data_IF_059790973273
#
_entry.id   IF_059790973273
#
_cell.length_a   1.000
_cell.length_b   1.000
_cell.length_c   1.000
_cell.angle_alpha   90.00
_cell.angle_beta   90.00
_cell.angle_gamma   90.00
#
_symmetry.space_group_name_H-M   'P 1'
#
loop_
_entity.id
_entity.type
_entity.pdbx_description
1 polymer ?
#
# COMPACT_ATOMS: atom_id res chain seq x y z
N UNK A 1 -59.81 11.15 -33.52
CA UNK A 1 -59.01 11.26 -34.07
C UNK A 1 -58.44 12.38 -32.65
N UNK A 2 -57.84 11.48 -31.44
CA UNK A 2 -56.43 12.42 -30.62
C UNK A 2 -55.61 12.41 -30.99
N UNK A 3 -54.77 13.55 -31.60
CA UNK A 3 -53.59 13.60 -31.71
C UNK A 3 -52.47 13.88 -30.28
N UNK A 4 -51.98 12.78 -29.98
CA UNK A 4 -51.25 12.12 -28.53
C UNK A 4 -49.79 13.32 -28.82
N UNK A 5 -49.30 14.27 -28.14
CA UNK A 5 -48.36 15.23 -28.54
C UNK A 5 -46.99 14.08 -27.95
N UNK A 6 -45.94 14.48 -28.91
CA UNK A 6 -44.50 13.83 -28.86
C UNK A 6 -43.71 15.01 -27.98
N UNK A 7 -43.94 15.04 -26.62
CA UNK A 7 -43.03 15.12 -25.75
C UNK A 7 -41.89 14.69 -24.89
N UNK A 8 -40.86 13.82 -25.58
CA UNK A 8 -39.64 13.45 -25.05
C UNK A 8 -38.48 14.66 -24.70
N UNK A 9 -38.59 14.50 -23.54
CA UNK A 9 -37.70 15.32 -22.92
C UNK A 9 -35.74 15.86 -23.84
N UNK A 10 -35.63 16.56 -24.16
CA UNK A 10 -34.04 16.54 -24.70
C UNK A 10 -32.99 16.01 -23.79
N UNK A 11 -32.26 14.59 -24.02
CA UNK A 11 -31.42 14.48 -23.43
C UNK A 11 -30.16 15.32 -23.15
N UNK A 12 -30.37 15.98 -22.27
CA UNK A 12 -29.27 16.76 -22.04
C UNK A 12 -27.85 16.08 -22.38
N UNK A 13 -26.88 16.40 -23.36
CA UNK A 13 -25.73 15.76 -23.86
C UNK A 13 -24.82 16.58 -22.88
N UNK A 14 -24.76 15.88 -21.43
CA UNK A 14 -23.49 16.46 -20.73
C UNK A 14 -22.41 15.74 -21.49
N UNK A 15 -21.39 17.12 -21.92
CA UNK A 15 -19.99 17.12 -21.62
C UNK A 15 -19.23 16.61 -20.82
N UNK A 16 -18.86 14.94 -21.19
CA UNK A 16 -17.98 14.73 -20.15
C UNK A 16 -16.48 15.89 -19.91
N UNK A 17 -16.79 16.31 -18.59
CA UNK A 17 -15.77 16.93 -18.15
C UNK A 17 -14.44 16.01 -17.67
N UNK A 18 -13.27 16.43 -18.39
CA UNK A 18 -12.21 15.19 -18.16
C UNK A 18 -12.20 15.21 -16.84
N UNK A 19 -11.23 13.97 -16.72
CA UNK A 19 -10.92 13.49 -14.92
C UNK A 19 -9.64 14.38 -15.05
N UNK A 20 -9.36 14.37 -13.66
CA UNK A 20 -8.58 15.84 -12.87
C UNK A 20 -7.10 14.66 -13.10
N UNK A 21 -6.82 15.16 -13.96
CA UNK A 21 -5.58 14.51 -14.70
C UNK A 21 -5.05 14.24 -15.95
N UNK A 22 -5.97 14.89 -16.93
CA UNK A 22 -6.22 15.20 -18.61
C UNK A 22 -5.69 16.80 -18.47
N UNK A 23 -4.51 17.31 -18.53
CA UNK A 23 -3.79 18.71 -18.44
C UNK A 23 -3.66 18.35 -19.82
N UNK A 24 -4.39 18.37 -21.08
CA UNK A 24 -3.97 18.57 -22.53
C UNK A 24 -3.47 19.58 -22.70
N UNK A 25 -1.92 19.50 -22.31
CA UNK A 25 -0.22 20.19 -22.65
C UNK A 25 0.43 18.95 -22.99
N UNK A 26 0.44 19.41 -24.42
CA UNK A 26 2.21 18.21 -25.10
C UNK A 26 3.12 19.21 -23.79
N UNK A 27 3.15 18.95 -22.83
CA UNK A 27 4.34 19.60 -22.62
C UNK A 27 5.69 19.01 -23.05
N UNK A 28 6.24 19.72 -24.31
CA UNK A 28 7.25 19.16 -25.21
C UNK A 28 8.67 19.21 -23.99
N UNK A 29 9.05 17.85 -23.98
CA UNK A 29 10.20 17.60 -23.13
C UNK A 29 10.98 16.06 -23.03
N UNK A 30 12.00 15.77 -23.13
CA UNK A 30 12.27 14.73 -22.81
C UNK A 30 12.08 13.79 -21.92
N UNK A 31 12.38 12.55 -21.55
CA UNK A 31 11.74 11.82 -20.85
C UNK A 31 12.57 10.61 -20.83
N UNK A 32 13.47 10.82 -19.61
CA UNK A 32 14.62 10.16 -19.52
C UNK A 32 14.07 9.24 -18.37
N UNK A 33 15.12 7.48 -18.71
CA UNK A 33 14.46 6.61 -17.24
C UNK A 33 15.03 6.71 -16.56
N UNK A 34 14.38 7.25 -14.82
CA UNK A 34 15.22 7.62 -13.72
C UNK A 34 14.85 6.11 -13.06
N UNK A 35 15.66 5.81 -12.30
CA UNK A 35 15.54 5.09 -11.45
C UNK A 35 15.89 5.50 -9.75
N UNK A 36 14.61 5.52 -9.09
CA UNK A 36 14.80 6.37 -7.35
C UNK A 36 15.11 5.06 -6.55
N UNK A 37 15.38 5.29 -5.31
CA UNK A 37 15.03 4.11 -4.15
C UNK A 37 15.51 5.45 -2.89
N UNK A 38 14.69 5.25 -2.06
CA UNK A 38 14.55 5.82 -0.92
C UNK A 38 14.49 4.49 0.06
N UNK A 39 15.37 4.93 0.81
CA UNK A 39 15.83 4.10 2.31
C UNK A 39 15.30 4.31 3.91
N UNK A 40 14.73 3.86 4.35
CA UNK A 40 13.62 4.09 5.62
C UNK A 40 14.54 4.32 6.55
N UNK A 41 15.54 3.54 6.85
CA UNK A 41 16.35 3.48 7.96
C UNK A 41 17.53 4.17 8.00
N UNK A 42 18.23 4.59 7.00
CA UNK A 42 19.49 5.40 6.64
C UNK A 42 18.94 7.02 6.44
N UNK A 43 17.69 7.03 6.13
CA UNK A 43 16.84 8.18 5.51
C UNK A 43 17.51 8.83 4.20
N UNK A 44 18.34 8.11 3.20
CA UNK A 44 19.28 8.24 2.23
C UNK A 44 18.37 7.93 0.92
N UNK A 45 18.24 9.21 0.16
CA UNK A 45 17.56 9.36 -1.13
C UNK A 45 18.45 8.85 -2.00
N UNK A 46 18.46 7.54 -2.89
CA UNK A 46 19.67 7.13 -3.91
C UNK A 46 19.38 7.21 -5.50
N UNK A 47 19.34 7.33 -5.96
CA UNK A 47 18.79 7.49 -7.75
C UNK A 47 20.01 7.74 -9.08
N UNK A 48 19.72 6.78 -10.00
CA UNK A 48 20.53 6.90 -11.08
C UNK A 48 19.87 6.94 -12.22
N UNK A 49 20.15 7.46 -13.70
CA UNK A 49 19.41 7.87 -15.07
C UNK A 49 20.19 7.36 -15.51
N UNK A 50 19.37 6.37 -16.78
CA UNK A 50 19.45 5.75 -17.50
C UNK A 50 20.77 5.98 -18.83
N UNK A 51 20.63 7.49 -18.53
CA UNK A 51 20.76 8.52 -19.59
C UNK A 51 22.22 8.54 -19.77
N UNK A 52 23.52 8.92 -20.61
CA UNK A 52 24.96 8.65 -20.47
C UNK A 52 25.65 10.63 -19.64
N UNK A 53 24.44 11.50 -20.45
CA UNK A 53 24.43 12.49 -20.18
C UNK A 53 23.91 12.75 -18.81
N UNK A 54 24.42 13.47 -17.36
CA UNK A 54 24.21 13.73 -16.49
C UNK A 54 22.63 14.89 -16.32
N UNK A 55 21.87 14.64 -15.55
CA UNK A 55 20.74 15.37 -15.50
C UNK A 55 20.67 16.09 -13.77
N UNK A 56 19.59 17.27 -13.84
CA UNK A 56 19.29 18.27 -12.47
C UNK A 56 18.10 17.71 -12.42
N UNK A 57 17.52 17.09 -11.79
CA UNK A 57 16.08 16.84 -11.00
C UNK A 57 15.32 17.41 -9.87
N UNK A 58 14.27 17.94 -10.10
CA UNK A 58 13.63 18.40 -8.98
C UNK A 58 12.62 17.28 -8.76
N UNK A 59 12.16 16.85 -7.80
CA UNK A 59 11.17 16.11 -6.74
C UNK A 59 9.89 16.46 -6.30
N UNK A 60 9.38 16.46 -6.65
CA UNK A 60 7.63 17.18 -6.81
C UNK A 60 6.99 16.40 -5.92
N UNK A 61 6.53 16.82 -4.52
CA UNK A 61 5.35 15.98 -3.83
C UNK A 61 4.38 16.03 -4.25
N UNK A 62 3.05 14.88 -3.77
CA UNK A 62 2.20 14.84 -4.18
C UNK A 62 0.92 16.18 -3.90
N UNK A 63 1.72 16.87 -3.11
CA UNK A 63 0.69 18.33 -3.22
C UNK A 63 0.77 19.62 -4.03
N UNK A 64 2.10 19.07 -4.97
CA UNK A 64 2.03 19.90 -6.37
C UNK A 64 2.96 20.46 -6.09
N UNK A 65 3.48 21.43 -7.47
CA UNK A 65 4.38 22.00 -8.01
C UNK A 65 4.76 22.99 -7.08
N UNK A 66 4.14 23.59 -6.29
CA UNK A 66 4.69 24.55 -4.99
C UNK A 66 5.12 23.87 -4.04
N UNK A 67 5.65 22.21 -3.70
CA UNK A 67 5.69 22.13 -2.39
C UNK A 67 6.88 20.83 -3.32
N UNK A 68 7.99 21.55 -3.64
CA UNK A 68 9.69 20.42 -4.55
C UNK A 68 10.00 20.14 -3.08
N UNK A 69 10.44 18.55 -2.89
CA UNK A 69 10.38 17.71 -1.70
C UNK A 69 12.13 17.76 -2.03
N UNK A 70 12.72 17.93 -3.27
CA UNK A 70 14.43 17.77 -3.55
C UNK A 70 14.53 18.91 -5.02
N UNK A 71 15.42 19.60 -4.10
CA UNK A 71 15.45 20.56 -5.33
C UNK A 71 17.04 20.54 -6.42
N UNK A 72 17.39 20.38 -7.78
CA UNK A 72 18.62 20.71 -8.18
C UNK A 72 19.23 19.57 -7.84
N UNK A 73 18.86 18.17 -7.67
CA UNK A 73 19.53 16.77 -7.56
C UNK A 73 20.23 16.59 -8.53
N UNK A 74 21.86 16.47 -8.91
CA UNK A 74 22.32 16.11 -9.75
C UNK A 74 22.65 14.35 -10.14
N UNK A 75 21.99 13.89 -10.94
CA UNK A 75 21.87 12.55 -11.36
C UNK A 75 22.85 11.84 -12.62
N UNK A 76 23.58 10.74 -12.66
CA UNK A 76 24.34 10.24 -13.70
C UNK A 76 24.30 8.82 -13.78
N UNK A 77 24.91 8.12 -14.76
CA UNK A 77 24.55 7.22 -14.72
C UNK A 77 25.23 5.69 -13.68
N UNK A 78 25.90 6.67 -12.80
CA UNK A 78 26.30 5.98 -11.60
C UNK A 78 25.12 6.11 -10.30
N UNK A 79 25.48 5.31 -9.53
CA UNK A 79 24.19 5.25 -8.20
C UNK A 79 24.92 6.78 -7.49
N UNK A 80 23.91 7.75 -7.42
CA UNK A 80 24.37 8.80 -6.30
C UNK A 80 22.99 9.14 -4.83
N UNK A 81 23.76 9.37 -4.39
CA UNK A 81 23.09 9.33 -3.04
C UNK A 81 22.56 11.09 -2.97
N UNK A 82 21.46 11.41 -2.67
CA UNK A 82 20.88 12.79 -2.42
C UNK A 82 21.69 13.21 -0.83
N UNK A 83 22.34 14.31 -0.64
CA UNK A 83 23.32 14.89 0.91
C UNK A 83 22.16 16.36 1.09
N UNK A 84 20.81 16.33 0.69
CA UNK A 84 19.95 17.63 0.90
C UNK A 84 19.19 16.90 2.16
N UNK A 85 18.42 17.61 2.62
CA UNK A 85 16.91 17.44 3.45
C UNK A 85 16.41 17.21 2.99
N UNK A 86 15.86 15.72 3.48
CA UNK A 86 14.79 14.82 2.86
C UNK A 86 13.45 14.87 3.63
N UNK A 87 13.40 15.61 4.56
CA UNK A 87 11.95 15.76 5.30
C UNK A 87 10.79 16.06 4.47
N UNK A 88 10.55 16.83 3.74
CA UNK A 88 9.91 17.18 2.77
C UNK A 88 9.58 15.58 1.94
N UNK A 89 10.27 15.04 1.80
CA UNK A 89 10.18 14.26 0.92
C UNK A 89 9.85 13.10 1.48
N UNK A 90 9.80 12.34 2.93
CA UNK A 90 10.09 11.72 3.91
C UNK A 90 7.91 12.20 4.28
N UNK A 91 7.49 13.39 4.45
CA UNK A 91 6.41 13.38 4.55
C UNK A 91 5.43 13.13 3.30
N UNK A 92 5.70 13.67 1.72
CA UNK A 92 5.29 13.02 0.49
C UNK A 92 5.15 11.12 0.42
N UNK A 93 6.36 10.49 0.98
CA UNK A 93 6.31 9.14 0.69
C UNK A 93 5.92 8.53 1.86
N UNK A 94 5.21 9.41 3.18
CA UNK A 94 4.78 8.94 3.86
C UNK A 94 3.28 7.67 3.32
N UNK A 95 2.86 8.83 2.33
CA UNK A 95 1.35 7.86 2.45
C UNK A 95 1.49 7.68 0.29
N UNK A 96 2.50 7.62 -0.07
CA UNK A 96 2.78 7.16 -1.60
C UNK A 96 3.81 6.75 -1.90
N UNK A 97 4.29 6.07 -3.36
CA UNK A 97 5.61 5.61 -4.06
C UNK A 97 5.39 6.43 -5.17
N UNK A 98 4.49 7.10 -5.91
CA UNK A 98 4.31 7.74 -6.80
C UNK A 98 4.87 9.69 -6.85
N UNK A 99 5.98 9.58 -7.46
CA UNK A 99 6.48 11.12 -6.93
C UNK A 99 6.33 11.97 -8.26
N UNK A 100 6.37 12.96 -8.54
CA UNK A 100 6.37 13.58 -10.07
C UNK A 100 7.81 14.28 -9.97
N UNK A 101 8.25 13.85 -10.95
CA UNK A 101 9.71 14.77 -11.31
C UNK A 101 9.85 15.28 -12.81
N UNK A 102 10.83 16.76 -12.08
CA UNK A 102 10.71 17.49 -13.58
C UNK A 102 12.16 17.89 -13.46
N UNK A 103 12.74 18.79 -14.83
CA UNK A 103 14.06 19.05 -14.51
C UNK A 103 14.87 19.37 -15.62
N UNK A 104 16.09 19.17 -15.90
CA UNK A 104 16.98 19.75 -17.17
C UNK A 104 17.98 18.54 -17.08
N UNK A 105 18.37 18.65 -18.69
CA UNK A 105 19.55 18.46 -18.69
C UNK A 105 21.27 18.95 -19.00
N UNK A 106 22.22 18.50 -18.00
CA UNK A 106 22.63 19.67 -17.42
C UNK A 106 23.84 20.30 -18.97
N UNK A 107 24.09 18.80 -19.56
CA UNK A 107 24.75 19.15 -20.96
C UNK A 107 24.27 20.27 -22.36
N UNK A 108 22.73 19.81 -22.41
CA UNK A 108 22.13 20.37 -23.51
C UNK A 108 21.44 21.49 -22.80
N UNK A 109 20.67 21.60 -21.62
CA UNK A 109 19.66 22.34 -20.81
C UNK A 109 18.52 22.52 -21.53
N UNK A 110 18.13 21.15 -22.07
CA UNK A 110 16.76 20.66 -22.92
C UNK A 110 15.94 20.43 -21.14
N UNK A 111 14.75 20.79 -21.11
CA UNK A 111 13.72 20.49 -20.43
C UNK A 111 13.45 18.93 -20.14
N UNK A 112 13.55 18.47 -18.96
CA UNK A 112 12.81 17.28 -18.38
C UNK A 112 11.51 17.40 -18.26
N UNK A 113 10.59 17.12 -18.76
CA UNK A 113 8.70 16.65 -19.04
C UNK A 113 8.19 16.43 -17.75
N UNK A 114 7.90 17.61 -16.63
CA UNK A 114 7.18 16.66 -15.48
C UNK A 114 6.14 15.23 -15.49
N UNK A 115 7.34 14.41 -15.36
CA UNK A 115 6.78 13.15 -14.92
C UNK A 115 6.07 12.34 -13.92
N UNK A 116 5.17 11.41 -13.77
CA UNK A 116 5.52 10.35 -12.27
C UNK A 116 6.58 9.20 -12.72
N UNK A 117 7.43 9.21 -11.59
CA UNK A 117 8.15 7.98 -11.59
C UNK A 117 7.65 6.87 -10.14
N UNK A 118 7.91 6.16 -10.34
CA UNK A 118 7.89 5.22 -8.74
C UNK A 118 9.13 5.57 -8.09
N UNK A 119 8.97 5.68 -7.05
CA UNK A 119 10.25 5.53 -6.34
C UNK A 119 10.04 4.17 -5.30
N UNK A 120 11.42 3.37 -5.56
CA UNK A 120 11.20 1.89 -4.69
C UNK A 120 11.73 2.40 -3.07
N UNK A 121 10.71 1.97 -2.15
CA UNK A 121 11.24 2.14 -0.67
C UNK A 121 11.53 0.71 -0.22
N UNK A 122 12.87 0.94 0.45
CA UNK A 122 13.43 0.05 1.41
C UNK A 122 13.02 0.20 2.65
N UNK A 123 13.66 -1.03 3.46
CA UNK A 123 13.64 -0.90 5.02
C UNK A 123 12.17 -0.10 5.40
N UNK A 124 10.83 -0.55 4.97
CA UNK A 124 9.43 -0.49 5.34
C UNK A 124 9.23 -0.16 6.82
N UNK A 125 10.00 -0.83 7.65
CA UNK A 125 9.37 -0.78 9.21
C UNK A 125 10.03 0.11 10.09
N UNK A 126 10.78 1.38 9.22
CA UNK A 126 11.34 2.65 9.50
C UNK A 126 10.67 3.59 9.38
N UNK A 127 9.60 3.89 7.97
CA UNK A 127 8.74 3.96 7.31
C UNK A 127 7.90 5.05 8.58
N UNK A 128 7.73 6.72 9.42
CA UNK A 128 7.09 7.12 10.10
C UNK A 128 5.45 6.22 9.55
N UNK A 129 4.86 5.86 10.02
CA UNK A 129 3.47 5.65 9.83
C UNK A 129 2.51 6.35 10.94
N UNK A 130 2.75 7.67 11.16
CA UNK A 130 1.89 8.35 11.99
C UNK A 130 0.07 7.99 12.50
N UNK A 131 -0.30 7.38 11.30
CA UNK A 131 -1.72 6.66 11.45
C UNK A 131 -1.62 5.48 12.16
N UNK A 132 -1.08 4.52 11.50
CA UNK A 132 -0.58 3.13 11.80
C UNK A 132 -0.24 2.61 13.47
N UNK A 133 0.55 3.71 13.96
CA UNK A 133 1.45 3.61 14.94
C UNK A 133 0.18 3.79 16.28
N UNK A 134 -0.96 4.38 16.19
CA UNK A 134 -2.01 4.71 16.97
C UNK A 134 -3.14 3.53 17.37
N UNK A 135 -3.12 2.77 16.19
CA UNK A 135 -4.12 1.43 15.98
C UNK A 135 -3.45 0.62 16.63
N UNK A 136 -4.26 0.00 17.67
CA UNK A 136 -3.69 -1.60 18.03
C UNK A 136 -4.11 -2.67 17.00
N UNK A 137 -2.93 -3.24 16.95
CA UNK A 137 -3.17 -4.79 15.73
C UNK A 137 -4.91 -5.46 16.21
N UNK A 138 -5.31 -5.74 17.28
CA UNK A 138 -6.58 -6.02 16.83
C UNK A 138 -7.54 -4.91 16.45
N UNK A 139 -7.64 -3.97 16.44
CA UNK A 139 -8.08 -3.14 15.67
C UNK A 139 -8.25 -2.81 14.49
N UNK A 140 -6.60 -2.71 14.01
CA UNK A 140 -6.35 -2.71 12.35
C UNK A 140 -6.76 -3.86 12.10
N UNK A 141 -6.70 -5.37 12.62
CA UNK A 141 -7.38 -6.78 12.37
C UNK A 141 -9.07 -6.52 12.51
N UNK A 142 -9.79 -6.25 13.49
CA UNK A 142 -11.28 -5.97 13.27
C UNK A 142 -11.89 -5.00 11.78
N UNK A 143 -10.53 -3.98 12.13
CA UNK A 143 -11.35 -3.02 10.78
C UNK A 143 -11.39 -3.74 9.38
N UNK A 144 -10.44 -5.08 9.04
CA UNK A 144 -10.57 -5.35 8.03
C UNK A 144 -11.25 -6.47 8.39
N UNK A 145 -11.57 -7.24 9.84
CA UNK A 145 -12.74 -8.66 9.86
C UNK A 145 -13.95 -8.40 9.27
N UNK A 146 -14.35 -7.34 9.30
CA UNK A 146 -16.24 -7.08 8.79
C UNK A 146 -16.22 -6.03 7.83
N UNK A 147 -16.03 -5.50 7.10
CA UNK A 147 -16.26 -3.78 6.31
C UNK A 147 -16.32 -4.28 5.01
N UNK A 148 -17.38 -3.38 4.40
CA UNK A 148 -17.19 -2.64 2.57
C UNK A 148 -16.45 -1.52 2.93
N UNK A 149 -15.82 -1.60 2.19
CA UNK A 149 -14.61 0.07 1.72
C UNK A 149 -15.05 1.29 2.46
N UNK A 150 -16.41 1.50 1.92
CA UNK A 150 -16.85 2.98 3.09
C UNK A 150 -16.86 2.66 4.56
N UNK A 151 -17.15 1.37 4.80
CA UNK A 151 -17.27 1.47 6.54
C UNK A 151 -16.07 1.25 7.42
N UNK A 152 -15.26 0.94 6.86
CA UNK A 152 -13.84 0.90 6.83
C UNK A 152 -13.17 1.98 6.45
N UNK A 153 -13.16 2.79 5.64
CA UNK A 153 -12.98 4.11 5.80
C UNK A 153 -13.88 4.76 6.75
N UNK A 154 -15.25 4.80 7.23
CA UNK A 154 -15.87 5.54 7.96
C UNK A 154 -14.82 5.21 9.72
N UNK A 155 -14.89 4.02 9.48
CA UNK A 155 -14.26 3.65 11.21
C UNK A 155 -12.82 3.93 11.05
N UNK A 156 -11.77 3.85 10.07
CA UNK A 156 -10.66 4.69 10.18
C UNK A 156 -10.89 6.05 10.38
N UNK A 157 -11.89 7.08 10.12
CA UNK A 157 -11.63 8.57 10.14
C UNK A 157 -12.55 8.18 11.45
N UNK A 158 -13.41 7.56 12.02
CA UNK A 158 -13.97 7.63 13.26
C UNK A 158 -12.62 7.79 14.44
N UNK A 159 -12.09 6.87 14.36
CA UNK A 159 -10.49 6.46 15.06
C UNK A 159 -9.63 7.96 14.81
N UNK A 160 -9.81 8.19 13.77
CA UNK A 160 -8.38 9.50 13.52
C UNK A 160 -9.05 10.84 14.44
N UNK A 161 -10.97 10.95 14.56
CA UNK A 161 -11.20 11.99 15.07
C UNK A 161 -11.24 11.82 16.69
N UNK A 162 -11.08 10.75 16.82
CA UNK A 162 -11.61 10.61 18.28
C UNK A 162 -10.22 10.58 19.26
N UNK A 163 -8.67 10.50 18.13
CA UNK A 163 -7.35 10.80 18.38
C UNK A 163 -7.45 12.14 18.59
N UNK A 164 -7.75 13.23 17.69
CA UNK A 164 -7.78 14.54 17.14
C UNK A 164 -8.55 15.36 18.97
N UNK A 165 -9.17 14.83 19.12
CA UNK A 165 -10.72 14.85 20.75
C UNK A 165 -9.69 14.61 21.63
N UNK A 166 -8.08 13.22 21.67
CA UNK A 166 -7.21 13.08 22.76
C UNK A 166 -6.09 13.98 22.48
N UNK A 167 -5.65 14.10 22.10
CA UNK A 167 -4.26 15.34 21.72
C UNK A 167 -4.97 16.75 22.19
N UNK A 168 -5.91 16.92 22.36
CA UNK A 168 -6.44 18.88 22.93
C UNK A 168 -5.88 19.26 21.74
N UNK A 169 -5.51 19.28 20.51
CA UNK A 169 -6.07 20.32 19.30
C UNK A 169 -7.07 20.77 18.91
N UNK A 170 -7.86 21.50 19.87
CA UNK A 170 -9.26 22.25 19.59
C UNK A 170 -8.09 23.59 19.17
N UNK A 171 -8.35 23.48 17.66
CA UNK A 171 -8.18 24.72 17.07
C UNK A 171 -8.56 24.56 15.09
N UNK A 172 -9.33 24.72 14.98
CA UNK A 172 -10.23 25.17 13.29
C UNK A 172 -10.02 23.93 12.59
N UNK A 173 -10.78 22.89 13.05
CA UNK A 173 -11.38 21.57 12.26
C UNK A 173 -11.66 22.07 11.21
N UNK A 174 -11.26 22.95 9.53
CA UNK A 174 -11.38 22.57 8.48
C UNK A 174 -11.49 21.04 8.20
N UNK A 175 -12.22 20.49 8.45
CA UNK A 175 -12.33 19.08 8.05
C UNK A 175 -12.22 19.54 6.64
N UNK A 176 -10.76 18.82 5.71
CA UNK A 176 -10.37 19.12 4.98
C UNK A 176 -11.35 18.17 4.41
N UNK A 177 -12.36 18.39 3.55
CA UNK A 177 -12.99 17.68 2.22
C UNK A 177 -11.77 16.98 1.56
N UNK A 178 -11.20 16.03 2.23
CA UNK A 178 -9.86 15.21 1.30
C UNK A 178 -11.01 14.22 0.77
N UNK A 179 -11.24 14.81 -0.32
CA UNK A 179 -12.05 14.09 -1.71
C UNK A 179 -11.62 12.79 -1.37
N UNK A 180 -12.70 11.91 -1.61
CA UNK A 180 -12.70 10.33 -1.03
C UNK A 180 -11.28 9.28 -1.43
N UNK A 181 -10.42 10.01 -0.82
CA UNK A 181 -8.72 8.80 -1.32
C UNK A 181 -9.25 7.39 -2.06
N UNK A 182 -9.78 7.28 -2.93
CA UNK A 182 -9.95 6.39 -4.00
C UNK A 182 -8.71 5.65 -3.72
N UNK A 183 -9.11 4.24 -2.63
CA UNK A 183 -8.11 3.28 -2.92
C UNK A 183 -6.36 3.58 -3.04
N UNK A 184 -6.01 4.45 -1.52
CA UNK A 184 -4.16 4.43 -1.35
C UNK A 184 -4.18 2.81 -1.14
N UNK A 185 -4.29 1.95 -2.23
CA UNK A 185 -3.72 0.73 -2.42
C UNK A 185 -2.73 0.19 -1.45
N UNK A 186 -1.55 1.33 -1.31
CA UNK A 186 -0.49 1.00 -0.99
C UNK A 186 -0.41 1.02 0.41
N UNK A 187 -1.21 2.36 1.13
CA UNK A 187 -1.23 2.39 2.56
C UNK A 187 -1.72 1.44 3.22
N UNK A 188 -3.65 0.59 2.02
CA UNK A 188 -4.24 -0.40 3.14
C UNK A 188 -3.29 -1.70 3.13
N UNK A 189 -2.39 -2.10 2.21
CA UNK A 189 -1.57 -3.13 2.73
C UNK A 189 -0.70 -3.14 3.67
N UNK A 190 0.41 -1.78 3.46
CA UNK A 190 1.10 -1.57 4.96
C UNK A 190 0.13 -1.44 6.11
N UNK A 191 -0.78 -1.15 6.05
CA UNK A 191 -1.67 -1.34 7.93
C UNK A 191 -1.60 -2.89 8.12
N UNK A 192 -2.03 -3.81 6.64
CA UNK A 192 -2.12 -5.36 6.87
C UNK A 192 -0.87 -6.15 7.57
N UNK A 193 -0.03 -5.95 6.85
CA UNK A 193 0.92 -6.19 7.40
C UNK A 193 1.81 -5.64 8.34
N UNK A 194 1.50 -4.46 8.62
CA UNK A 194 2.04 -4.11 10.68
C UNK A 194 1.09 -4.43 11.37
N UNK A 195 0.10 -4.82 11.08
CA UNK A 195 -0.93 -5.41 12.06
C UNK A 195 -0.28 -6.84 12.46
N UNK A 196 -0.06 -7.64 11.76
CA UNK A 196 -0.01 -9.18 11.26
C UNK A 196 1.63 -9.43 11.81
N UNK A 197 2.20 -8.42 11.67
CA UNK A 197 3.45 -8.01 12.41
C UNK A 197 4.06 -8.26 13.47
N UNK A 198 2.83 -7.06 14.02
CA UNK A 198 2.79 -6.60 15.68
C UNK A 198 1.74 -7.72 16.49
N UNK A 199 0.87 -8.45 15.83
CA UNK A 199 0.32 -9.73 15.97
C UNK A 199 1.30 -10.55 16.78
N UNK A 200 2.09 -11.12 15.62
CA UNK A 200 3.23 -12.24 16.04
C UNK A 200 4.45 -11.93 17.05
N UNK A 201 4.57 -10.37 16.80
CA UNK A 201 5.55 -10.07 18.26
C UNK A 201 4.39 -9.85 19.56
N UNK A 202 3.37 -9.56 19.30
CA UNK A 202 2.19 -9.58 20.41
C UNK A 202 2.51 -10.85 21.39
N UNK A 203 1.85 -11.89 20.79
CA UNK A 203 1.81 -13.41 20.67
C UNK A 203 3.22 -14.20 21.07
N UNK A 204 4.41 -13.63 20.47
CA UNK A 204 5.65 -14.42 20.64
C UNK A 204 6.16 -14.02 21.90
N UNK A 205 5.76 -12.59 22.75
CA UNK A 205 6.47 -12.56 23.89
C UNK A 205 5.97 -13.27 24.85
N UNK A 206 7.26 -13.57 25.62
CA UNK A 206 7.24 -14.23 26.93
C UNK A 206 6.34 -14.03 28.39
N UNK A 207 5.54 -12.90 27.93
CA UNK A 207 4.45 -12.21 28.81
C UNK A 207 3.00 -12.76 28.26
N UNK A 208 3.25 -13.33 27.20
CA UNK A 208 2.00 -13.53 26.50
C UNK A 208 1.46 -14.86 27.17
N UNK A 209 0.20 -14.64 27.53
CA UNK A 209 -0.23 -16.18 28.06
C UNK A 209 -1.03 -17.33 27.19
N UNK A 210 -0.68 -18.12 27.37
CA UNK A 210 -1.23 -19.71 26.35
C UNK A 210 -2.52 -19.05 25.63
N UNK A 211 -3.43 -18.86 26.91
CA UNK A 211 -4.97 -18.56 26.40
C UNK A 211 -5.00 -17.44 25.46
N UNK A 212 -4.14 -16.47 25.82
CA UNK A 212 -4.19 -14.95 24.64
C UNK A 212 -3.54 -15.53 23.06
N UNK A 213 -2.85 -16.73 22.95
CA UNK A 213 -2.24 -17.32 22.30
C UNK A 213 -3.57 -18.25 21.47
N UNK A 214 -3.79 -18.93 22.03
CA UNK A 214 -5.30 -19.81 21.42
C UNK A 214 -6.24 -19.02 21.22
N UNK A 215 -6.80 -17.83 21.50
CA UNK A 215 -7.71 -17.02 21.26
C UNK A 215 -7.66 -16.57 20.22
N UNK A 216 -6.21 -16.35 19.39
CA UNK A 216 -6.05 -15.07 18.46
C UNK A 216 -5.68 -16.43 17.35
N UNK A 217 -4.82 -17.40 17.51
CA UNK A 217 -4.14 -18.49 17.08
C UNK A 217 -5.48 -19.46 16.18
N UNK A 218 -6.11 -19.72 17.29
CA UNK A 218 -7.57 -21.06 17.26
C UNK A 218 -8.80 -20.40 17.47
N UNK A 219 -9.30 -19.49 18.22
CA UNK A 219 -10.24 -18.79 18.34
C UNK A 219 -11.43 -18.68 17.72
N UNK A 220 -12.68 -17.94 18.29
CA UNK A 220 -13.50 -17.71 17.31
C UNK A 220 -13.75 -16.18 17.07
N UNK A 221 -12.75 -15.37 17.79
CA UNK A 221 -12.92 -14.14 18.08
C UNK A 221 -13.52 -13.09 16.44
N UNK A 222 -13.77 -12.29 16.84
CA UNK A 222 -13.92 -11.22 15.33
C UNK A 222 -12.58 -10.76 15.36
N UNK A 223 -11.70 -10.90 16.29
CA UNK A 223 -10.14 -10.52 15.73
C UNK A 223 -9.58 -11.70 15.50
N UNK A 224 -9.97 -12.94 15.78
CA UNK A 224 -8.63 -14.11 15.78
C UNK A 224 -8.63 -14.48 14.24
N UNK A 225 -7.42 -15.00 13.91
CA UNK A 225 -6.84 -15.57 12.68
C UNK A 225 -7.75 -16.51 12.03
N UNK A 226 -8.54 -17.49 12.61
CA UNK A 226 -9.77 -17.87 12.21
C UNK A 226 -10.87 -17.25 11.25
N UNK A 227 -10.81 -16.44 11.94
CA UNK A 227 -12.65 -15.50 11.73
C UNK A 227 -11.65 -14.63 10.05
N UNK A 228 -10.96 -14.12 10.43
CA UNK A 228 -10.17 -13.63 9.20
C UNK A 228 -9.70 -14.27 7.79
N UNK A 229 -9.70 -15.33 8.51
CA UNK A 229 -9.39 -16.44 7.21
C UNK A 229 -10.22 -16.81 6.24
N UNK A 230 -11.64 -17.14 7.53
CA UNK A 230 -12.86 -17.46 7.19
C UNK A 230 -13.77 -16.26 5.97
N UNK A 231 -13.21 -14.78 6.49
CA UNK A 231 -13.81 -13.91 5.99
C UNK A 231 -12.94 -13.77 4.09
N UNK A 232 -11.72 -14.37 4.08
CA UNK A 232 -11.01 -14.33 2.88
C UNK A 232 -11.24 -15.26 2.09
N UNK A 233 -11.78 -16.62 2.45
CA UNK A 233 -12.57 -17.13 2.03
C UNK A 233 -13.62 -16.73 1.39
N UNK A 234 -14.68 -16.08 2.23
CA UNK A 234 -15.67 -15.78 1.19
C UNK A 234 -15.63 -14.74 0.14
N UNK A 235 -13.90 -14.18 -0.34
CA UNK A 235 -13.51 -13.39 -1.05
C UNK A 235 -13.64 -14.51 -2.55
N UNK A 236 -13.57 -15.64 -2.72
CA UNK A 236 -13.50 -16.71 -3.78
C UNK A 236 -15.08 -17.11 -3.81
N UNK A 237 -15.94 -16.93 -3.01
CA UNK A 237 -17.75 -17.19 -3.51
C UNK A 237 -18.43 -16.33 -4.90
N UNK A 238 -19.01 -16.74 -5.29
CA UNK A 238 -19.78 -15.43 -6.35
C UNK A 238 -20.39 -14.96 -5.81
N UNK A 239 -20.63 -13.40 -5.81
CA UNK A 239 -20.64 -12.13 -5.31
C UNK A 239 -22.15 -12.09 -5.13
N UNK A 240 -22.70 -12.63 -4.00
CA UNK A 240 -24.33 -12.38 -4.13
C UNK A 240 -23.98 -10.87 -3.28
N UNK A 241 -25.38 -10.06 -3.76
CA UNK A 241 -25.58 -8.79 -3.70
C UNK A 241 -25.60 -8.11 -1.82
N UNK A 242 -24.48 -8.67 -1.63
CA UNK A 242 -24.15 -8.43 -0.15
C UNK A 242 -22.80 -7.13 -0.13
N UNK A 243 -22.57 -6.30 -0.18
CA UNK A 243 -21.30 -5.37 0.16
C UNK A 243 -20.45 -5.68 0.80
N UNK A 244 -20.41 -7.03 1.07
CA UNK A 244 -18.99 -7.21 2.35
C UNK A 244 -18.06 -8.30 1.90
N UNK A 245 -17.67 -8.56 0.83
CA UNK A 245 -16.64 -9.41 -0.05
C UNK A 245 -15.12 -9.01 0.05
N UNK A 246 -13.96 -9.17 1.02
CA UNK A 246 -13.10 -8.68 0.29
C UNK A 246 -12.62 -8.23 -1.03
N UNK A 247 -11.59 -7.53 -1.48
CA UNK A 247 -11.16 -7.39 -2.50
C UNK A 247 -10.40 -8.91 -2.79
N UNK A 248 -10.17 -9.61 -3.85
CA UNK A 248 -9.13 -11.13 -4.02
C UNK A 248 -7.98 -10.35 -4.15
N UNK A 249 -7.10 -9.27 -3.51
CA UNK A 249 -6.08 -8.85 -3.65
C UNK A 249 -5.56 -8.79 -2.15
N UNK A 250 -6.32 -8.10 -1.10
CA UNK A 250 -6.79 -8.02 0.18
C UNK A 250 -6.80 -9.64 0.95
N UNK A 251 -7.76 -10.35 0.32
CA UNK A 251 -7.80 -11.66 0.85
C UNK A 251 -6.49 -12.55 0.69
N UNK A 252 -5.98 -12.43 -0.54
CA UNK A 252 -4.92 -13.52 -0.86
C UNK A 252 -3.53 -13.25 0.16
N UNK A 253 -3.06 -11.15 0.29
CA UNK A 253 -2.38 -10.56 0.93
C UNK A 253 -2.47 -11.19 2.49
N UNK A 254 -4.35 -11.06 3.26
CA UNK A 254 -4.47 -11.46 4.25
C UNK A 254 -4.09 -13.04 4.60
N UNK A 255 -4.35 -13.98 3.39
CA UNK A 255 -3.65 -15.11 4.04
C UNK A 255 -2.39 -15.50 3.49
N UNK A 256 -1.60 -14.68 3.04
CA UNK A 256 -0.10 -14.87 2.89
C UNK A 256 0.42 -14.62 4.70
N UNK A 257 -0.37 -13.86 5.12
CA UNK A 257 -0.01 -12.74 6.42
C UNK A 257 -0.12 -13.78 7.50
N UNK A 258 -1.45 -14.40 7.41
CA UNK A 258 -1.69 -15.17 8.47
C UNK A 258 -0.95 -16.42 8.29
N UNK A 259 -0.54 -17.03 6.91
CA UNK A 259 0.44 -18.05 7.07
C UNK A 259 2.02 -17.91 7.39
N UNK A 260 2.11 -16.62 7.48
CA UNK A 260 3.68 -15.88 8.23
C UNK A 260 3.53 -16.28 9.62
N UNK A 261 2.32 -15.85 10.19
CA UNK A 261 2.61 -16.37 11.40
C UNK A 261 2.25 -17.43 11.89
N UNK A 262 1.40 -18.93 10.88
CA UNK A 262 1.23 -20.11 11.63
C UNK A 262 2.59 -20.55 11.46
N UNK A 263 3.20 -20.33 10.32
CA UNK A 263 4.85 -21.02 10.16
C UNK A 263 5.57 -20.43 10.74
N UNK A 264 5.36 -19.69 11.78
CA UNK A 264 6.77 -19.32 12.75
C UNK A 264 6.89 -20.17 14.02
N UNK A 265 8.09 -20.83 14.02
CA UNK A 265 8.57 -21.82 15.16
C UNK A 265 7.92 -21.50 16.07
N UNK A 266 7.68 -20.41 16.83
CA UNK A 266 6.94 -20.77 18.28
C UNK A 266 5.57 -21.15 18.36
N UNK A 267 4.78 -20.67 17.60
CA UNK A 267 3.37 -21.55 17.36
C UNK A 267 3.13 -23.08 16.24
N UNK A 268 4.21 -23.11 15.67
CA UNK A 268 4.03 -24.50 14.93
C UNK A 268 3.47 -25.72 15.85
N UNK A 269 4.11 -25.57 17.03
CA UNK A 269 3.57 -26.74 17.66
C UNK A 269 2.44 -26.75 18.72
N UNK A 270 1.48 -25.66 18.27
CA UNK A 270 0.57 -25.65 19.34
C UNK A 270 -0.67 -26.12 18.56
N UNK A 271 -1.53 -26.86 19.29
CA UNK A 271 -3.00 -27.18 18.52
C UNK A 271 -3.51 -27.03 17.73
N UNK A 272 -4.13 -27.53 16.57
CA UNK A 272 -4.98 -26.91 15.36
C UNK A 272 -4.25 -25.97 14.24
N UNK A 273 -2.97 -25.58 14.78
CA UNK A 273 -2.19 -24.71 14.07
C UNK A 273 -1.76 -25.28 12.15
N UNK A 274 -1.41 -26.22 12.76
CA UNK A 274 -2.00 -27.30 11.47
C UNK A 274 -2.80 -27.54 10.23
N UNK A 275 -3.75 -27.49 10.83
CA UNK A 275 -5.28 -28.00 10.16
C UNK A 275 -5.42 -26.40 9.79
N UNK A 276 -5.28 -25.07 10.35
CA UNK A 276 -5.23 -23.96 9.99
C UNK A 276 -4.42 -23.34 8.49
N UNK A 277 -3.17 -23.90 8.82
CA UNK A 277 -2.08 -23.68 7.77
C UNK A 277 -2.57 -24.68 6.80
N UNK A 278 -2.80 -26.01 6.56
CA UNK A 278 -3.42 -26.57 5.60
C UNK A 278 -4.58 -25.78 4.75
N UNK A 279 -5.74 -25.31 5.77
CA UNK A 279 -7.10 -24.83 5.03
C UNK A 279 -6.31 -23.38 4.45
N UNK A 280 -5.61 -22.59 5.15
CA UNK A 280 -4.46 -21.56 4.24
C UNK A 280 -4.22 -21.51 2.95
N UNK A 281 -3.74 -22.83 2.93
CA UNK A 281 -2.65 -23.07 1.64
C UNK A 281 -4.11 -23.42 0.24
N UNK A 282 -4.88 -24.27 0.75
CA UNK A 282 -6.21 -24.51 0.15
C UNK A 282 -6.96 -23.45 -0.40
N UNK A 283 -7.12 -22.15 0.17
CA UNK A 283 -7.02 -21.04 -0.03
C UNK A 283 -6.73 -20.50 -1.35
N UNK A 284 -5.23 -19.93 -0.20
CA UNK A 284 -4.39 -19.66 -1.59
C UNK A 284 -4.31 -20.30 -2.81
N UNK A 285 -4.17 -21.35 -3.06
CA UNK A 285 -3.77 -22.21 -4.56
C UNK A 285 -5.39 -21.86 -4.97
N UNK A 286 -6.76 -21.49 -4.46
CA UNK A 286 -7.73 -21.12 -5.21
C UNK A 286 -7.91 -19.93 -5.92
N UNK A 287 -7.46 -18.98 -4.95
CA UNK A 287 -7.25 -18.04 -5.55
C UNK A 287 -6.19 -17.84 -6.89
N UNK A 288 -5.15 -18.39 -6.82
CA UNK A 288 -4.50 -18.57 -7.97
C UNK A 288 -5.03 -18.64 -8.78
N UNK A 289 -5.96 -19.98 -8.73
CA UNK A 289 -6.85 -20.80 -9.63
C UNK A 289 -7.52 -19.68 -10.15
N UNK A 290 -8.55 -18.94 -9.61
CA UNK A 290 -9.70 -18.43 -9.50
C UNK A 290 -9.77 -17.29 -10.81
N UNK A 291 -8.41 -16.75 -11.52
CA UNK A 291 -7.98 -15.74 -12.18
C UNK A 291 -9.00 -14.56 -11.29
N UNK A 292 -9.49 -14.07 -10.02
CA UNK A 292 -9.55 -13.45 -9.41
C UNK A 292 -9.00 -12.04 -9.49
N UNK A 293 -7.53 -12.27 -9.46
CA UNK A 293 -6.48 -11.66 -9.75
C UNK A 293 -5.88 -11.53 -10.59
N UNK A 294 -6.61 -10.40 -11.22
CA UNK A 294 -6.00 -9.69 -12.91
C UNK A 294 -4.83 -9.62 -12.92
N UNK A 295 -3.60 -9.75 -13.75
CA UNK A 295 -2.38 -9.79 -14.24
C UNK A 295 -2.31 -9.22 -15.47
N UNK A 296 -0.67 -8.36 -15.67
CA UNK A 296 -0.83 -7.86 -16.95
C UNK A 296 -0.63 -9.04 -18.24
N UNK A 297 0.12 -10.10 -17.88
CA UNK A 297 -0.18 -11.19 -18.79
C UNK A 297 -1.21 -12.58 -18.31
N UNK A 298 -2.19 -12.80 -18.55
CA UNK A 298 -3.04 -13.54 -18.29
C UNK A 298 -2.76 -15.19 -19.24
N UNK A 299 -1.16 -15.17 -19.48
CA UNK A 299 -0.63 -16.57 -19.58
C UNK A 299 -0.75 -17.19 -18.19
N UNK A 300 -0.70 -18.74 -18.47
CA UNK A 300 -1.07 -19.57 -16.94
C UNK A 300 0.04 -19.74 -16.31
N UNK A 301 1.56 -20.04 -17.13
CA UNK A 301 2.56 -20.02 -16.88
C UNK A 301 3.20 -18.68 -16.79
N UNK A 302 2.97 -17.59 -16.95
CA UNK A 302 3.58 -16.48 -16.43
C UNK A 302 2.28 -15.86 -14.67
N UNK A 303 1.39 -16.94 -14.95
CA UNK A 303 0.16 -16.22 -13.64
C UNK A 303 1.35 -17.09 -12.76
N UNK A 304 1.64 -18.12 -13.01
CA UNK A 304 2.35 -18.96 -11.98
C UNK A 304 3.25 -18.59 -11.45
N UNK A 305 4.29 -18.31 -12.43
CA UNK A 305 5.77 -17.87 -12.17
C UNK A 305 5.97 -16.50 -11.60
N UNK A 306 4.43 -15.28 -11.63
CA UNK A 306 4.50 -14.45 -10.86
C UNK A 306 4.02 -14.83 -9.23
N UNK A 307 2.94 -15.57 -8.93
CA UNK A 307 2.51 -15.86 -7.65
C UNK A 307 3.80 -16.94 -6.68
N UNK A 308 4.28 -17.74 -7.87
CA UNK A 308 5.65 -18.43 -7.04
C UNK A 308 6.70 -17.25 -6.91
N UNK A 309 6.97 -16.26 -7.66
CA UNK A 309 8.36 -15.19 -7.38
C UNK A 309 7.62 -14.16 -6.28
N UNK A 310 6.07 -13.76 -6.19
CA UNK A 310 5.89 -12.70 -5.45
C UNK A 310 5.61 -13.61 -3.77
N UNK A 311 4.96 -14.83 -3.82
CA UNK A 311 4.89 -15.59 -2.21
C UNK A 311 6.46 -15.82 -1.70
N UNK A 312 7.45 -15.84 -3.16
CA UNK A 312 9.05 -16.07 -1.89
C UNK A 312 9.94 -14.81 -1.84
N UNK A 313 9.14 -13.80 -2.59
CA UNK A 313 9.81 -12.28 -1.97
C UNK A 313 9.07 -11.78 -0.77
N UNK A 314 7.88 -12.41 -0.32
CA UNK A 314 6.95 -12.13 0.67
C UNK A 314 7.39 -12.43 2.08
N UNK A 315 7.85 -13.62 1.79
CA UNK A 315 8.22 -15.17 2.75
C UNK A 315 9.56 -14.39 2.78
N UNK A 316 10.55 -14.27 2.39
CA UNK A 316 11.79 -14.14 2.34
C UNK A 316 12.25 -13.07 3.67
N UNK A 317 12.79 -13.48 4.60
CA UNK A 317 13.54 -12.88 5.41
C UNK A 317 14.58 -12.00 5.31
N UNK A 318 14.86 -10.62 4.51
CA UNK A 318 15.83 -9.76 4.75
C UNK A 318 16.65 -9.68 5.83
N UNK A 319 17.77 -10.52 6.35
CA UNK A 319 18.93 -10.26 7.34
C UNK A 319 19.67 -9.35 6.90
N UNK A 320 20.00 -8.59 7.24
CA UNK A 320 21.11 -7.46 7.57
C UNK A 320 22.01 -8.18 8.00
N UNK A 321 22.92 -8.49 6.68
CA UNK A 321 24.91 -8.33 7.52
C UNK A 321 24.91 -7.03 8.22
N UNK A 322 25.02 -6.81 9.18
CA UNK A 322 25.64 -5.77 9.92
C UNK A 322 26.72 -6.23 9.28
N UNK A 323 27.61 -4.57 8.32
CA UNK A 323 28.56 -4.74 8.26
C UNK A 323 29.85 -4.15 9.22
N UNK A 324 29.76 -5.19 10.20
CA UNK A 324 31.13 -5.08 11.26
C UNK A 324 32.16 -4.20 10.71
N UNK A 325 32.80 -2.79 11.52
CA UNK A 325 33.12 -2.14 10.74
C UNK A 325 34.93 -2.11 10.89
N UNK A 326 35.34 -2.82 9.88
CA UNK A 326 36.75 -2.87 9.64
C UNK A 326 37.65 -1.54 10.16
N UNK A 327 37.84 -1.71 11.58
CA UNK A 327 38.80 -0.89 12.21
C UNK A 327 40.24 -0.61 11.34
#
# INVERSE_FOLDING_TARGET
METISDDLPEVSQRSFEPAPGEIDGEEQGIMPQISLTFDWLTKTLSGRVGSESPIEIDLIGPDGVDSTAVKGWPLGNCLSNYTGDTEALEKALANGSLILVSGRVCDSGELIAPHRVLLQQTHWSHKPQPELATLSPQQILAIYAGMSPERRQLLLTDARVKRLFELGERGETSLIEEAPLENEFFSEYAELFHAFRMLRRDLSNEQSSPKKQDYYLTGTGVDSLPTLVGRAAAALEPAQESDQQLHPVSAYLLLLSAKEVYRSAEFAGRPYVTEQLEFIETLLQQIRESKLIKLSSEREADRDRFFDWFEAQFLQQYRIERAEGSA
#
